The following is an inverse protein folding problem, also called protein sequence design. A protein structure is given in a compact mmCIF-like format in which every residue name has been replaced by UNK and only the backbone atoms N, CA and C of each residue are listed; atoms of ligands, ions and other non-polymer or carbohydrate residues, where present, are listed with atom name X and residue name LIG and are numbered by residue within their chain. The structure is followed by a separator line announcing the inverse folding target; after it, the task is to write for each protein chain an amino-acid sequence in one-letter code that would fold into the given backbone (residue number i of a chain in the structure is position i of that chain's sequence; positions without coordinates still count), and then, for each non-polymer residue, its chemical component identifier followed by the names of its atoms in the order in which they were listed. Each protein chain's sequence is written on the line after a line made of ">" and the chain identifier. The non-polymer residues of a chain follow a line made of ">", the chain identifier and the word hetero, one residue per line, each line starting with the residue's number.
data_IF_421759233950
#
_entry.id   IF_421759233950
#
_cell.length_a   1.000
_cell.length_b   1.000
_cell.length_c   1.000
_cell.angle_alpha   90.00
_cell.angle_beta   90.00
_cell.angle_gamma   90.00
#
_symmetry.space_group_name_H-M   'P 1'
#
loop_
_entity.id
_entity.type
_entity.pdbx_description
1 polymer ?
#
# COMPACT_ATOMS: atom_id res chain seq x y z
N UNK A 1 6.66 7.42 0.43
CA UNK A 1 6.96 7.00 -0.17
C UNK A 1 8.81 7.05 -0.78
N UNK A 2 9.36 8.18 -0.57
CA UNK A 2 10.68 8.50 -0.32
C UNK A 2 11.31 7.59 0.83
N UNK A 3 10.70 7.10 1.87
CA UNK A 3 11.65 6.14 2.77
C UNK A 3 11.79 4.35 2.26
N UNK A 4 10.84 4.10 1.09
CA UNK A 4 10.93 2.73 0.30
C UNK A 4 11.82 3.21 -0.46
N UNK A 5 12.63 4.16 -0.66
CA UNK A 5 13.63 4.49 -1.78
C UNK A 5 12.82 4.05 -3.37
N UNK A 6 11.48 4.28 -3.33
CA UNK A 6 10.49 4.64 -4.52
C UNK A 6 10.57 5.79 -5.07
N UNK A 7 10.54 5.97 -6.39
CA UNK A 7 10.04 7.26 -6.98
C UNK A 7 8.19 7.23 -6.68
N UNK A 8 8.13 8.20 -5.84
CA UNK A 8 6.28 8.42 -6.02
C UNK A 8 5.73 8.57 -6.63
N UNK A 9 6.36 9.01 -8.13
CA UNK A 9 5.17 9.43 -9.30
C UNK A 9 5.19 8.07 -9.70
N UNK A 10 5.61 6.81 -10.12
CA UNK A 10 5.85 5.98 -10.55
C UNK A 10 5.12 4.45 -9.49
N UNK A 11 4.50 4.79 -8.26
CA UNK A 11 4.29 4.31 -7.29
C UNK A 11 2.09 4.39 -7.14
N UNK A 12 1.62 3.85 -7.38
CA UNK A 12 0.06 3.79 -6.94
C UNK A 12 0.32 2.91 -5.65
N UNK A 13 -0.83 3.31 -4.49
CA UNK A 13 -1.04 3.19 -3.19
C UNK A 13 -2.23 2.26 -3.67
N UNK A 14 -2.76 1.11 -3.30
CA UNK A 14 -3.89 0.12 -3.68
C UNK A 14 -4.26 -0.17 -2.16
N UNK A 15 -5.50 0.04 -1.53
CA UNK A 15 -6.15 -0.39 -0.09
C UNK A 15 -6.97 -1.23 -0.63
N UNK A 16 -7.20 -2.66 -0.23
CA UNK A 16 -8.06 -3.61 -0.65
C UNK A 16 -8.69 -3.65 0.03
N UNK A 17 -10.34 -4.49 0.21
CA UNK A 17 -11.32 -5.17 0.71
C UNK A 17 -11.02 -5.94 1.55
N UNK A 18 -12.10 -6.15 2.38
CA UNK A 18 -12.04 -7.48 3.43
C UNK A 18 -11.64 -8.81 2.60
N UNK A 19 -11.77 -8.82 1.40
CA UNK A 19 -11.85 -10.42 0.21
C UNK A 19 -10.21 -10.30 0.53
N UNK A 20 -9.13 -9.47 0.21
CA UNK A 20 -7.61 -9.16 0.26
C UNK A 20 -7.26 -9.40 1.45
N UNK A 21 -8.02 -8.85 2.36
CA UNK A 21 -7.48 -9.38 4.06
C UNK A 21 -7.69 -10.77 4.29
N UNK A 22 -8.82 -11.17 3.52
CA UNK A 22 -8.87 -12.89 3.79
C UNK A 22 -7.82 -13.52 2.97
N UNK A 23 -7.66 -13.47 1.84
CA UNK A 23 -6.47 -14.04 0.92
C UNK A 23 -4.99 -13.57 1.46
N UNK A 24 -4.91 -12.34 2.09
CA UNK A 24 -3.65 -12.58 3.09
C UNK A 24 -3.76 -13.56 4.09
N UNK A 25 -4.61 -12.95 4.81
CA UNK A 25 -4.35 -13.71 6.39
C UNK A 25 -4.90 -15.77 5.71
N UNK A 26 -4.57 -16.38 4.91
CA UNK A 26 -5.02 -17.54 4.38
C UNK A 26 -3.49 -17.92 3.71
N UNK A 27 -3.24 -17.48 2.96
CA UNK A 27 -2.00 -17.80 2.55
C UNK A 27 -0.89 -16.54 2.22
N UNK A 28 -0.63 -15.23 2.78
CA UNK A 28 0.28 -14.25 2.65
C UNK A 28 0.46 -13.90 1.50
N UNK A 29 1.55 -13.81 0.78
CA UNK A 29 2.29 -13.36 -0.28
C UNK A 29 1.92 -14.36 -1.56
N UNK A 30 1.38 -15.38 -1.31
CA UNK A 30 0.91 -16.10 -2.26
C UNK A 30 -0.47 -16.06 -2.84
N UNK A 31 -1.54 -16.25 -1.88
CA UNK A 31 -2.51 -16.19 -1.69
C UNK A 31 -3.18 -14.97 -2.36
N UNK A 32 -2.73 -13.57 -1.75
CA UNK A 32 -2.34 -12.18 -1.97
C UNK A 32 -2.51 -11.57 -3.27
N UNK A 33 -0.88 -12.52 -3.37
CA UNK A 33 -0.57 -11.86 -4.79
C UNK A 33 -1.44 -12.51 -5.69
N UNK A 34 -1.73 -13.63 -6.05
CA UNK A 34 -2.44 -14.19 -6.82
C UNK A 34 -3.95 -13.44 -6.85
N UNK A 35 -4.84 -12.95 -5.52
CA UNK A 35 -5.76 -11.97 -5.57
C UNK A 35 -5.62 -11.13 -5.84
N UNK A 36 -4.11 -10.31 -5.63
CA UNK A 36 -4.33 -8.58 -6.35
C UNK A 36 -3.66 -8.90 -7.44
N UNK A 37 -3.28 -10.01 -8.52
CA UNK A 37 -3.28 -10.27 -10.12
C UNK A 37 -4.58 -9.77 -10.16
N UNK A 38 -6.09 -10.42 -10.14
CA UNK A 38 -7.30 -10.05 -10.55
C UNK A 38 -8.03 -8.42 -10.02
N UNK A 39 -8.39 -7.36 -11.06
CA UNK A 39 -8.43 -6.26 -10.85
C UNK A 39 -9.26 -5.69 -11.65
N UNK A 40 -10.64 -5.23 -11.30
CA UNK A 40 -11.92 -4.43 -12.33
C UNK A 40 -11.26 -3.68 -13.00
N UNK A 41 -11.69 -4.01 -14.49
CA UNK A 41 -11.08 -3.31 -15.57
C UNK A 41 -11.70 -1.43 -15.61
N UNK A 42 -12.59 -1.39 -14.98
CA UNK A 42 -13.09 0.07 -14.31
C UNK A 42 -13.49 0.42 -13.37
N UNK A 43 -13.18 1.43 -11.93
CA UNK A 43 -11.61 2.21 -12.71
C UNK A 43 -10.76 0.89 -12.68
N UNK A 44 -9.56 0.86 -13.71
CA UNK A 44 -8.23 0.17 -13.48
C UNK A 44 -7.59 0.68 -11.76
N UNK A 45 -7.09 0.01 -11.30
CA UNK A 45 -6.91 0.21 -9.87
C UNK A 45 -4.75 0.36 -10.27
N UNK A 46 -4.00 -0.08 -11.30
CA UNK A 46 -3.28 0.27 -11.03
C UNK A 46 -2.82 1.38 -12.29
N UNK A 47 -3.97 1.67 -13.26
CA UNK A 47 -3.72 2.52 -14.04
C UNK A 47 -2.47 3.01 -14.52
N UNK A 48 -1.72 2.17 -15.66
CA UNK A 48 -0.72 2.08 -15.88
C UNK A 48 0.89 2.28 -15.34
N UNK A 49 0.36 2.11 -14.35
CA UNK A 49 1.63 2.30 -12.82
C UNK A 49 2.26 1.25 -13.23
N UNK A 50 3.43 1.38 -12.90
CA UNK A 50 4.76 -0.14 -12.84
C UNK A 50 5.17 -0.66 -11.44
N UNK A 51 4.69 0.05 -10.01
CA UNK A 51 4.87 -0.41 -9.24
C UNK A 51 3.61 0.17 -8.28
N UNK A 52 2.81 -0.94 -7.62
CA UNK A 52 1.77 -0.54 -6.83
C UNK A 52 2.65 -1.46 -5.10
N UNK A 53 2.17 -0.18 -4.18
CA UNK A 53 2.41 -0.45 -2.77
C UNK A 53 1.07 -1.13 -2.33
N UNK A 54 0.90 -2.00 -1.57
CA UNK A 54 -0.80 -3.08 -1.14
C UNK A 54 -0.63 -2.48 0.07
N UNK A 55 -2.02 -2.38 1.02
CA UNK A 55 -2.57 -2.17 1.79
C UNK A 55 -3.77 -2.54 2.13
N UNK A 56 -3.76 -3.34 3.44
CA UNK A 56 -4.77 -3.41 3.78
C UNK A 56 -5.99 -2.87 4.63
N UNK A 57 -6.83 -3.26 4.94
CA UNK A 57 -8.13 -1.73 5.67
C UNK A 57 -7.43 -2.18 7.13
N UNK A 58 -6.70 -1.12 7.84
CA UNK A 58 -6.29 -1.09 9.50
C UNK A 58 -7.45 -0.35 10.40
N UNK A 59 -7.44 0.03 11.69
CA UNK A 59 -7.88 0.05 12.41
C UNK A 59 -8.61 1.56 12.31
N UNK A 60 -9.57 2.01 12.42
CA UNK A 60 -10.17 3.43 12.35
C UNK A 60 -9.19 4.21 13.70
N UNK A 61 -8.76 5.38 12.95
CA UNK A 61 -8.28 6.68 13.78
C UNK A 61 -9.66 7.20 14.52
N UNK A 62 -8.77 8.19 15.74
CA UNK A 62 -9.78 8.46 17.12
C UNK A 62 -10.46 9.81 16.33
N UNK A 63 -9.95 10.31 15.27
CA UNK A 63 -10.76 11.61 14.40
C UNK A 63 -11.73 10.92 13.63
N UNK A 64 -11.99 9.53 13.29
CA UNK A 64 -12.62 8.60 12.47
C UNK A 64 -12.16 8.69 10.61
N UNK A 65 -10.76 9.10 10.96
CA UNK A 65 -10.31 8.53 9.54
C UNK A 65 -10.49 6.93 9.47
N UNK A 66 -9.43 6.47 8.42
CA UNK A 66 -9.41 5.30 7.77
C UNK A 66 -7.95 5.06 7.93
N UNK A 67 -7.62 4.04 8.89
CA UNK A 67 -5.87 3.87 8.33
C UNK A 67 -5.78 2.46 7.22
N UNK A 68 -4.52 2.42 7.19
CA UNK A 68 -4.10 1.54 5.91
C UNK A 68 -2.71 0.52 6.48
N UNK A 69 -2.90 0.12 6.31
CA UNK A 69 -2.00 -0.90 6.92
C UNK A 69 -0.99 -1.90 5.46
N UNK A 70 0.29 -1.53 5.34
CA UNK A 70 1.47 -1.70 4.58
C UNK A 70 1.63 -3.85 4.47
N UNK A 71 1.42 -4.09 3.48
CA UNK A 71 1.71 -5.58 2.83
C UNK A 71 2.77 -5.82 2.46
N UNK A 72 2.99 -5.00 0.89
CA UNK A 72 4.20 -5.14 0.48
C UNK A 72 3.88 -4.21 -0.69
N UNK A 73 4.82 -4.53 -1.72
CA UNK A 73 5.09 -3.73 -3.16
C UNK A 73 5.57 -4.94 -4.30
N UNK A 74 4.60 -4.61 -5.21
CA UNK A 74 4.63 -5.54 -6.36
C UNK A 74 5.46 -4.53 -7.64
N UNK A 75 5.85 -5.18 -8.61
CA UNK A 75 6.03 -4.84 -10.21
C UNK A 75 5.26 -5.59 -10.86
N UNK A 76 4.34 -5.08 -11.50
CA UNK A 76 3.32 -5.06 -12.59
C UNK A 76 4.51 -5.15 -14.02
N UNK A 77 4.18 -6.35 -14.12
CA UNK A 77 5.32 -6.87 -15.39
C UNK A 77 4.16 -6.78 -16.33
N UNK A 78 2.77 -7.47 -16.71
CA UNK A 78 1.92 -7.24 -17.58
C UNK A 78 0.77 -7.29 -17.39
N UNK A 79 -0.72 -6.91 -17.93
CA UNK A 79 -1.91 -7.01 -17.88
C UNK A 79 -2.57 -7.17 -19.55
N UNK A 80 -3.69 -8.24 -19.18
CA UNK A 80 -4.68 -8.22 -20.44
C UNK A 80 -6.21 -8.69 -19.38
N UNK A 81 -6.70 -8.68 -20.36
CA UNK A 81 -8.28 -9.17 -20.43
C UNK A 81 -8.35 -10.49 -19.84
N UNK A 82 -9.13 -10.67 -18.25
CA UNK A 82 -9.32 -11.87 -18.50
C UNK A 82 -10.05 -13.17 -19.36
N UNK A 83 -9.74 -14.06 -19.58
CA UNK A 83 -10.69 -15.29 -20.21
C UNK A 83 -10.70 -16.18 -19.77
N UNK A 84 -9.88 -16.80 -18.43
CA UNK A 84 -10.14 -18.03 -17.82
C UNK A 84 -8.89 -18.61 -18.36
N UNK A 85 -7.83 -18.34 -19.26
CA UNK A 85 -6.85 -19.27 -20.13
C UNK A 85 -5.80 -19.02 -19.22
N UNK A 86 -5.22 -17.93 -19.93
CA UNK A 86 -3.68 -17.41 -19.31
C UNK A 86 -3.54 -17.20 -17.44
N UNK A 87 -2.85 -18.11 -16.68
CA UNK A 87 -3.06 -17.82 -15.69
C UNK A 87 -1.79 -16.53 -15.34
N UNK A 88 -2.16 -16.15 -14.31
CA UNK A 88 -0.63 -14.91 -13.63
C UNK A 88 0.34 -15.67 -13.31
N UNK A 89 1.26 -14.63 -13.14
CA UNK A 89 2.57 -15.30 -12.46
C UNK A 89 2.75 -16.11 -11.09
N UNK A 90 1.73 -15.52 -10.15
CA UNK A 90 1.39 -15.76 -9.19
C UNK A 90 0.13 -16.50 -9.07
N UNK A 91 0.46 -17.99 -8.70
CA UNK A 91 -0.68 -18.77 -8.48
C UNK A 91 -1.53 -19.18 -7.36
N UNK A 92 -2.65 -19.20 -6.96
CA UNK A 92 -3.47 -19.47 -5.83
C UNK A 92 -4.56 -20.54 -6.97
N UNK A 93 -4.84 -21.85 -6.44
CA UNK A 93 -5.79 -22.54 -7.08
C UNK A 93 -7.33 -22.08 -6.55
N UNK A 94 -7.70 -21.87 -5.51
CA UNK A 94 -9.02 -21.35 -5.14
C UNK A 94 -9.10 -19.77 -5.37
N UNK A 95 -8.07 -18.80 -5.62
CA UNK A 95 -8.55 -17.51 -6.04
C UNK A 95 -8.66 -17.84 -7.57
N UNK A 96 -7.70 -18.24 -8.19
CA UNK A 96 -8.46 -18.72 -9.75
C UNK A 96 -9.76 -19.59 -9.97
N UNK A 97 -9.72 -20.71 -8.99
CA UNK A 97 -10.95 -21.16 -9.33
C UNK A 97 -12.47 -20.19 -8.87
N UNK A 98 -12.44 -19.36 -8.23
CA UNK A 98 -13.20 -17.90 -7.76
C UNK A 98 -13.73 -16.95 -8.32
N UNK A 99 -12.31 -17.15 -9.44
CA UNK A 99 -12.29 -15.81 -10.50
C UNK A 99 -12.75 -16.63 -12.04
N UNK A 100 -12.28 -17.47 -12.14
CA UNK A 100 -13.32 -18.20 -13.27
C UNK A 100 -14.55 -17.74 -13.86
N UNK A 101 -14.83 -17.24 -14.85
CA UNK A 101 -15.87 -17.09 -15.27
C UNK A 101 -16.64 -15.29 -15.13
N UNK A 102 -15.42 -15.05 -14.42
CA UNK A 102 -15.58 -13.14 -13.95
C UNK A 102 -15.30 -11.88 -15.22
N UNK A 103 -16.59 -11.54 -15.33
CA UNK A 103 -16.56 -10.45 -16.58
C UNK A 103 -15.96 -9.14 -15.85
N UNK A 104 -15.46 -8.32 -17.36
CA UNK A 104 -15.08 -7.22 -16.92
C UNK A 104 -14.08 -7.02 -15.89
N UNK A 105 -12.80 -7.85 -15.83
CA UNK A 105 -11.73 -8.38 -15.09
C UNK A 105 -10.67 -8.13 -16.13
N UNK A 106 -9.59 -7.45 -15.40
CA UNK A 106 -7.97 -7.75 -16.32
C UNK A 106 -7.20 -8.37 -15.05
N UNK A 107 -6.47 -9.52 -16.09
CA UNK A 107 -5.43 -10.40 -15.00
C UNK A 107 -3.94 -9.55 -15.14
N UNK A 108 -3.11 -9.65 -14.04
CA UNK A 108 -1.96 -8.77 -14.10
C UNK A 108 -0.55 -9.57 -13.69
N UNK A 109 0.18 -10.43 -14.45
CA UNK A 109 1.62 -10.42 -13.74
C UNK A 109 2.10 -9.45 -12.89
N UNK A 110 2.68 -10.07 -11.35
CA UNK A 110 2.61 -9.38 -10.58
C UNK A 110 4.20 -9.97 -10.13
N UNK A 111 5.26 -9.38 -9.83
CA UNK A 111 6.54 -9.87 -8.77
C UNK A 111 6.70 -8.85 -7.75
N UNK A 112 6.50 -9.91 -6.42
CA UNK A 112 7.14 -9.53 -5.15
C UNK A 112 8.11 -8.75 -5.25
N UNK A 113 8.43 -7.50 -5.10
CA UNK A 113 9.32 -6.92 -4.75
C UNK A 113 10.23 -6.67 -3.31
N UNK A 114 11.30 -6.91 -3.11
CA UNK A 114 12.25 -7.04 -1.61
C UNK A 114 12.27 -5.58 -0.89
N UNK A 115 11.98 -4.67 -1.35
CA UNK A 115 11.93 -3.43 -1.21
C UNK A 115 10.79 -3.30 -0.31
N UNK A 116 10.65 -2.74 0.59
CA UNK A 116 9.80 -2.20 2.50
C UNK A 116 9.33 -3.97 3.00
N UNK A 117 10.07 -4.86 2.18
CA UNK A 117 9.75 -5.95 3.16
C UNK A 117 10.06 -6.11 4.44
N UNK A 118 11.00 -5.42 4.95
CA UNK A 118 10.61 -5.22 6.46
C UNK A 118 9.75 -4.45 7.15
N UNK A 119 8.89 -3.57 6.37
CA UNK A 119 7.88 -2.78 6.58
C UNK A 119 6.19 -3.58 6.73
N UNK A 120 6.44 -4.58 6.12
CA UNK A 120 4.99 -5.63 6.26
C UNK A 120 4.21 -5.66 7.38
N UNK A 121 3.50 -5.48 7.23
CA UNK A 121 2.75 -5.65 8.46
C UNK A 121 2.87 -4.23 9.78
N UNK A 122 3.84 -3.95 9.88
CA UNK A 122 4.48 -2.95 10.57
C UNK A 122 4.03 -1.42 11.25
N UNK A 123 3.84 -1.18 9.48
CA UNK A 123 3.56 0.35 8.96
C UNK A 123 2.13 0.49 8.50
N UNK A 124 1.65 1.69 9.35
CA UNK A 124 0.41 2.19 9.64
C UNK A 124 0.33 3.37 8.72
N UNK A 125 -0.62 3.59 7.78
CA UNK A 125 -0.65 5.39 7.32
C UNK A 125 -2.27 5.36 7.59
N UNK A 126 -2.48 6.93 7.10
CA UNK A 126 -3.62 7.71 7.48
C UNK A 126 -4.25 7.77 5.86
N UNK A 127 -4.86 6.87 5.63
CA UNK A 127 -5.52 6.76 4.34
C UNK A 127 -6.92 8.03 4.19
N UNK A 128 -6.92 8.62 5.02
CA UNK A 128 -7.99 9.77 5.19
C UNK A 128 -9.50 9.50 5.44
N UNK A 129 -10.40 10.19 5.75
CA UNK A 129 -11.97 10.24 5.50
C UNK A 129 -12.47 9.56 4.31
N UNK A 130 -13.00 8.67 3.73
CA UNK A 130 -14.15 8.25 2.87
C UNK A 130 -12.82 7.08 2.11
N UNK A 131 -13.56 6.30 2.10
CA UNK A 131 -13.02 5.00 1.30
C UNK A 131 -13.18 4.97 -0.20
N UNK A 132 -13.13 6.52 -0.56
CA UNK A 132 -14.00 7.05 -1.66
C UNK A 132 -12.81 6.52 -3.00
N UNK A 133 -11.66 6.24 -2.97
CA UNK A 133 -10.28 5.36 -3.44
C UNK A 133 -9.64 4.35 -3.14
N UNK A 134 -10.13 3.43 -3.37
CA UNK A 134 -9.41 2.23 -3.40
C UNK A 134 -7.92 1.90 -3.90
N UNK A 135 -7.15 3.27 -5.10
CA UNK A 135 -6.63 3.35 -5.29
C UNK A 135 -5.73 4.87 -5.47
N UNK A 136 -4.61 5.13 -5.09
CA UNK A 136 -4.28 6.81 -5.20
C UNK A 136 -2.68 6.53 -5.89
N UNK A 137 -2.52 8.49 -6.25
CA UNK A 137 -1.12 7.90 -6.56
C UNK A 137 -0.37 8.86 -5.42
N UNK A 138 0.82 8.04 -5.23
CA UNK A 138 1.76 8.16 -3.94
C UNK A 138 2.21 9.85 -3.78
N UNK A 139 2.55 10.23 -5.15
CA UNK A 139 3.26 11.72 -5.34
C UNK A 139 1.66 12.89 -5.01
N UNK A 140 0.53 12.51 -5.49
CA UNK A 140 -0.68 13.27 -5.50
C UNK A 140 -1.09 13.28 -4.05
N UNK A 141 -1.04 12.71 -3.26
CA UNK A 141 -1.38 12.69 -2.08
C UNK A 141 -0.69 11.81 -1.03
N UNK A 142 0.92 12.83 -0.72
CA UNK A 142 1.28 12.14 0.55
C UNK A 142 0.37 11.80 1.47
N UNK A 143 0.89 10.38 1.68
CA UNK A 143 0.46 9.52 3.19
C UNK A 143 1.19 10.13 4.90
N UNK A 144 0.34 10.51 5.34
CA UNK A 144 1.37 10.24 6.97
C UNK A 144 1.10 8.78 7.06
N UNK A 145 2.23 8.77 8.36
CA UNK A 145 2.80 7.98 9.06
C UNK A 145 1.80 7.71 10.30
N UNK A 146 1.52 6.74 10.42
CA UNK A 146 0.90 6.92 12.01
C UNK A 146 1.21 5.86 12.64
N UNK A 147 1.67 4.59 12.96
CA UNK A 147 2.31 4.14 13.46
C UNK A 147 3.39 3.01 12.31
N UNK A 148 4.46 3.00 13.08
CA UNK A 148 5.37 2.21 12.38
C UNK A 148 6.15 1.32 13.94
N UNK A 149 5.88 -0.11 13.93
CA UNK A 149 5.87 -1.17 14.25
C UNK A 149 7.25 -1.90 14.47
N UNK A 150 7.81 -2.42 15.88
CA UNK A 150 9.05 -3.05 15.63
C UNK A 150 8.84 -4.62 15.24
N UNK A 151 7.58 -5.04 15.43
CA UNK A 151 6.96 -6.30 15.09
C UNK A 151 5.90 -6.50 14.94
N UNK A 152 5.43 -7.33 13.63
CA UNK A 152 4.21 -7.11 12.85
C UNK A 152 3.30 -7.67 14.31
N UNK A 153 3.49 -8.57 14.67
CA UNK A 153 2.51 -9.07 15.67
C UNK A 153 2.38 -7.90 17.53
N UNK A 154 2.82 -6.59 17.53
CA UNK A 154 2.61 -6.11 18.76
C UNK A 154 1.46 -5.49 18.67
N UNK A 155 0.98 -5.56 19.69
CA UNK A 155 -0.30 -5.04 19.62
C UNK A 155 -0.05 -3.37 18.78
N UNK A 156 -1.32 -3.37 18.73
CA UNK A 156 -2.03 -1.64 17.79
C UNK A 156 -1.17 -0.62 19.17
N UNK A 157 -0.35 0.34 18.91
CA UNK A 157 0.10 1.66 20.18
C UNK A 157 -1.48 2.11 20.93
N UNK A 158 -1.50 2.31 22.08
CA UNK A 158 -2.76 2.31 22.66
C UNK A 158 -2.98 3.93 22.21
N UNK A 159 -3.79 3.87 21.76
CA UNK A 159 -4.50 5.52 21.31
C UNK A 159 -5.16 6.03 22.67
N UNK A 160 -4.21 6.12 23.57
CA UNK A 160 -4.84 6.82 24.97
C UNK A 160 -4.29 8.11 25.34
N UNK A 161 -3.34 9.25 24.70
CA UNK A 161 -2.93 9.90 25.19
C UNK A 161 -4.38 11.41 25.25
N UNK A 162 -4.91 11.59 26.31
CA UNK A 162 -5.79 12.50 27.14
C UNK A 162 -4.70 13.75 27.45
N UNK A 163 -4.43 14.63 25.92
CA UNK A 163 -4.12 15.90 25.96
C UNK A 163 -3.07 16.26 24.94
N UNK A 164 -3.05 15.58 23.91
CA UNK A 164 -2.59 15.54 22.26
C UNK A 164 -3.26 16.93 21.71
N UNK A 165 -3.63 18.15 22.20
CA UNK A 165 -3.85 19.15 20.95
C UNK A 165 -2.54 18.90 19.30
N UNK A 166 -3.13 18.72 18.45
CA UNK A 166 -2.85 18.96 17.44
C UNK A 166 -1.75 19.68 17.17
N UNK A 167 -0.66 18.99 17.22
CA UNK A 167 1.00 19.45 16.74
C UNK A 167 0.94 20.06 15.32
N UNK A 168 0.83 21.12 15.13
CA UNK A 168 0.77 21.45 13.63
C UNK A 168 2.17 21.04 12.96
N UNK A 169 3.19 20.29 13.59
CA UNK A 169 4.66 19.84 13.19
C UNK A 169 4.37 18.19 12.59
N UNK A 170 3.49 17.58 12.39
CA UNK A 170 3.81 15.96 11.72
C UNK A 170 4.82 16.61 10.80
N UNK A 171 5.72 16.13 10.19
CA UNK A 171 6.99 16.15 9.63
C UNK A 171 6.18 15.92 8.19
N UNK A 172 5.22 16.87 7.43
CA UNK A 172 5.07 16.95 5.98
C UNK A 172 6.17 16.66 5.21
N UNK A 173 6.96 16.17 4.57
CA UNK A 173 8.03 15.65 3.45
C UNK A 173 7.39 16.07 2.13
N UNK A 174 7.64 17.42 2.05
CA UNK A 174 7.84 17.67 0.88
C UNK A 174 7.47 19.50 0.89
N UNK A 175 9.54 20.15 0.79
CA UNK A 175 9.93 20.68 0.05
C UNK A 175 11.40 20.48 0.48
N UNK A 176 12.26 20.53 -0.36
CA UNK A 176 13.63 20.72 -0.15
C UNK A 176 14.46 22.26 -0.05
N UNK A 177 15.36 22.34 1.13
CA UNK A 177 16.56 22.96 0.40
C UNK A 177 17.45 22.38 1.82
N UNK A 178 18.28 21.64 1.23
CA UNK A 178 19.54 21.86 1.89
C UNK A 178 20.61 22.88 1.83
N UNK A 179 20.67 23.23 2.82
CA UNK A 179 21.53 24.44 3.26
C UNK A 179 22.38 24.01 3.77
N UNK A 180 23.40 23.79 2.75
CA UNK A 180 24.77 24.31 3.39
C UNK A 180 25.73 25.42 3.88
N UNK A 181 25.73 25.54 5.67
CA UNK A 181 26.21 26.36 6.56
C UNK A 181 27.23 25.70 6.81
N UNK A 182 28.83 26.55 5.74
CA UNK A 182 29.79 26.79 5.78
C UNK A 182 30.20 27.75 7.18
N UNK A 183 30.83 27.60 7.63
CA UNK A 183 31.75 28.54 8.49
C UNK A 183 32.88 28.08 9.47
N UNK A 184 34.08 27.83 8.85
CA UNK A 184 35.28 29.05 9.13
C UNK A 184 35.82 29.31 10.42
N UNK A 185 36.64 28.73 10.89
CA UNK A 185 37.91 29.16 11.95
C UNK A 185 37.78 29.93 12.88
N UNK A 186 37.95 29.33 13.75
CA UNK A 186 38.91 30.62 14.67
C UNK A 186 39.55 29.59 15.20
N UNK A 187 41.44 30.14 15.64
CA UNK A 187 42.53 29.65 16.02
C UNK A 187 42.46 28.88 17.24
#
# INVERSE_FOLDING_TARGET
>A
MAWLGLDPKQVRLIRHDDRGVAAWRRGGKITFGCFASFQREKPAPYNETKIACHFLPGPNLPDGSLSALYVGTTLILDEWPWDGQRLPLIVDEDIIAGERGRQNVNAFDLEWLDVGREYSERLLIDWEPGARAWSQWAHKRPKAIVELRLQAHEPAFPVSFPGSARSRNTPRLGSGLLRESGASTCW
#
